data_IF_614136158726
#
_entry.id   IF_614136158726
#
_cell.length_a   1.000
_cell.length_b   1.000
_cell.length_c   1.000
_cell.angle_alpha   90.00
_cell.angle_beta   90.00
_cell.angle_gamma   90.00
#
_symmetry.space_group_name_H-M   'P 1'
#
loop_
_entity.id
_entity.type
_entity.pdbx_description
1 polymer ?
#
# COMPACT_ATOMS: atom_id res chain seq x y z
N UNK A 1 -18.52 -3.03 -55.52
CA UNK A 1 -17.26 -2.86 -55.63
C UNK A 1 -17.27 -1.86 -54.80
N UNK A 2 -16.09 -1.49 -53.95
CA UNK A 2 -14.65 -1.78 -53.82
C UNK A 2 -14.27 -1.20 -52.28
N UNK A 3 -13.95 -1.66 -51.48
CA UNK A 3 -12.89 -2.36 -50.85
C UNK A 3 -11.37 -1.50 -51.29
N UNK A 4 -10.76 -0.97 -50.26
CA UNK A 4 -9.30 -0.11 -50.63
C UNK A 4 -9.54 1.33 -51.42
N UNK A 5 -9.70 2.32 -50.68
CA UNK A 5 -8.21 3.07 -50.21
C UNK A 5 -7.58 3.62 -48.71
N UNK A 6 -8.19 3.48 -48.07
CA UNK A 6 -7.38 4.08 -47.04
C UNK A 6 -6.80 3.35 -45.97
N UNK A 7 -5.20 2.69 -46.82
CA UNK A 7 -4.29 2.20 -45.86
C UNK A 7 -3.08 2.81 -46.80
N UNK A 8 -2.60 4.10 -46.28
CA UNK A 8 -0.96 4.61 -47.02
C UNK A 8 -0.94 5.34 -45.94
N UNK A 9 0.26 5.65 -45.23
CA UNK A 9 0.89 6.39 -44.37
C UNK A 9 0.67 7.36 -43.38
N UNK A 10 0.64 6.60 -41.96
CA UNK A 10 1.07 7.11 -40.94
C UNK A 10 1.61 6.07 -39.93
N UNK A 11 2.35 5.49 -39.97
CA UNK A 11 2.94 4.31 -39.62
C UNK A 11 4.01 5.41 -38.58
N UNK A 12 4.36 4.18 -37.17
CA UNK A 12 5.32 4.32 -36.43
C UNK A 12 4.99 5.89 -35.55
N UNK A 13 3.91 5.98 -34.83
CA UNK A 13 3.52 6.68 -33.95
C UNK A 13 3.63 5.35 -32.11
N UNK A 14 4.90 6.11 -31.35
CA UNK A 14 5.53 4.52 -30.42
C UNK A 14 3.91 3.91 -29.78
N UNK A 15 4.53 2.44 -29.23
CA UNK A 15 3.71 1.67 -28.96
C UNK A 15 4.02 1.93 -27.73
N UNK A 16 2.95 2.79 -27.23
CA UNK A 16 2.43 3.44 -25.74
C UNK A 16 1.60 1.70 -25.98
N UNK A 17 1.89 1.20 -24.71
CA UNK A 17 1.46 -0.12 -23.99
C UNK A 17 -0.01 0.50 -23.03
N UNK A 18 -0.80 0.31 -24.39
CA UNK A 18 -2.02 0.27 -23.97
C UNK A 18 -2.54 -1.31 -22.98
N UNK A 19 -2.50 -0.85 -21.88
CA UNK A 19 -3.10 -2.12 -20.89
C UNK A 19 -4.58 -2.11 -20.88
N UNK A 20 -4.80 -2.89 -22.03
CA UNK A 20 -6.18 -3.53 -22.19
C UNK A 20 -6.91 -3.32 -20.52
N UNK A 21 -7.50 -3.08 -20.24
CA UNK A 21 -8.37 -3.70 -19.09
C UNK A 21 -9.60 -4.92 -19.53
N UNK A 22 -9.38 -6.05 -18.27
CA UNK A 22 -10.13 -7.15 -19.24
C UNK A 22 -8.68 -8.66 -19.93
N UNK A 23 -7.71 -8.78 -18.63
CA UNK A 23 -7.24 -10.51 -19.13
C UNK A 23 -8.73 -11.01 -18.25
N UNK A 24 -9.45 -12.01 -18.24
CA UNK A 24 -9.97 -12.99 -16.98
C UNK A 24 -8.66 -13.60 -16.04
N UNK A 25 -8.52 -13.18 -15.24
CA UNK A 25 -7.56 -13.19 -14.10
C UNK A 25 -7.40 -15.07 -14.36
N UNK A 26 -6.36 -15.30 -14.78
CA UNK A 26 -5.69 -17.16 -15.41
C UNK A 26 -6.11 -17.63 -14.03
N UNK A 27 -6.10 -19.07 -14.37
CA UNK A 27 -6.18 -20.21 -13.88
C UNK A 27 -4.84 -20.00 -12.58
N UNK A 28 -3.85 -19.23 -13.02
CA UNK A 28 -2.80 -19.63 -11.92
C UNK A 28 -2.85 -19.29 -10.78
N UNK A 29 -2.83 -20.21 -9.83
CA UNK A 29 -2.74 -20.28 -8.45
C UNK A 29 -1.79 -19.84 -7.80
N UNK A 30 -0.62 -19.80 -8.21
CA UNK A 30 0.45 -20.09 -7.89
C UNK A 30 0.98 -18.36 -8.16
N UNK A 31 0.38 -17.30 -8.71
CA UNK A 31 0.49 -16.14 -9.27
C UNK A 31 0.69 -15.54 -7.71
N UNK A 32 1.96 -14.35 -7.31
CA UNK A 32 1.20 -13.19 -6.33
C UNK A 32 0.60 -12.84 -6.45
N UNK A 33 -0.32 -12.62 -5.29
CA UNK A 33 -1.34 -11.44 -5.26
C UNK A 33 -1.58 -10.42 -3.98
N UNK A 34 -0.92 -9.62 -4.64
CA UNK A 34 -0.85 -8.49 -3.34
C UNK A 34 -2.47 -7.53 -3.16
N UNK A 35 -2.81 -8.11 -1.69
CA UNK A 35 -3.96 -7.29 -1.68
C UNK A 35 -3.53 -5.76 -0.65
N UNK A 36 -4.29 -4.67 -0.69
CA UNK A 36 -3.34 -3.44 0.01
C UNK A 36 -4.84 -2.65 0.45
N UNK A 37 -5.13 -2.16 1.14
CA UNK A 37 -5.55 -1.22 2.02
C UNK A 37 -4.71 0.33 2.30
N UNK A 38 -5.46 1.43 2.47
CA UNK A 38 -4.91 2.70 3.59
C UNK A 38 -6.32 3.24 4.08
N UNK A 39 -5.65 4.08 5.11
CA UNK A 39 -6.46 5.56 5.38
C UNK A 39 -7.90 4.70 5.75
N UNK A 40 -7.96 3.76 6.72
CA UNK A 40 -8.62 3.03 7.17
C UNK A 40 -9.83 3.90 8.30
N UNK A 41 -9.41 4.19 8.79
CA UNK A 41 -9.68 6.06 10.11
C UNK A 41 -10.97 5.20 10.72
N UNK A 42 -10.96 4.28 11.17
CA UNK A 42 -11.75 3.61 12.23
C UNK A 42 -12.92 3.05 11.56
N UNK A 43 -13.25 3.30 10.34
CA UNK A 43 -14.70 2.56 9.54
C UNK A 43 -14.95 1.27 10.00
N UNK A 44 -14.73 0.53 11.42
CA UNK A 44 -15.43 -0.52 11.29
C UNK A 44 -16.72 -1.26 10.51
N UNK A 45 -17.94 -0.40 10.33
CA UNK A 45 -19.09 -0.21 9.89
C UNK A 45 -19.39 -0.25 8.68
N UNK A 46 -19.73 -0.95 7.55
CA UNK A 46 -20.31 0.36 6.40
C UNK A 46 -21.00 1.22 6.81
N UNK A 47 -20.67 2.35 5.82
CA UNK A 47 -21.23 3.66 5.82
C UNK A 47 -23.20 3.32 5.55
N UNK A 48 -23.64 3.84 6.39
CA UNK A 48 -25.36 3.77 6.40
C UNK A 48 -25.79 3.93 4.56
N UNK A 49 -26.82 2.94 4.73
CA UNK A 49 -27.75 2.91 3.26
C UNK A 49 -27.98 4.05 2.71
N UNK A 50 -28.15 5.34 3.49
CA UNK A 50 -28.62 6.76 2.86
C UNK A 50 -27.47 7.87 2.83
N UNK A 51 -26.30 6.98 2.95
CA UNK A 51 -25.12 8.11 2.98
C UNK A 51 -24.49 8.44 1.17
N UNK A 52 -24.72 9.54 1.15
CA UNK A 52 -25.05 10.65 0.02
C UNK A 52 -23.77 10.19 -1.15
N UNK A 53 -22.68 9.42 -0.59
CA UNK A 53 -21.79 9.30 -1.23
C UNK A 53 -21.22 7.87 -1.46
N UNK A 54 -21.21 7.23 -0.43
CA UNK A 54 -21.22 5.67 -0.33
C UNK A 54 -22.16 5.04 0.47
N UNK A 55 -23.58 4.50 0.08
CA UNK A 55 -24.71 3.94 0.55
C UNK A 55 -23.88 2.49 0.50
N UNK A 56 -24.06 2.15 1.93
CA UNK A 56 -23.78 0.55 2.36
C UNK A 56 -22.57 0.37 1.90
N UNK A 57 -21.29 0.90 1.45
CA UNK A 57 -20.18 0.27 1.16
C UNK A 57 -19.15 0.39 2.35
N UNK A 58 -18.16 -0.01 2.02
CA UNK A 58 -17.21 -0.73 3.37
C UNK A 58 -17.38 -1.30 4.29
N UNK A 59 -16.82 -1.45 5.58
CA UNK A 59 -17.24 -2.74 6.49
C UNK A 59 -16.09 -3.63 6.64
N UNK A 60 -15.53 -3.96 7.58
CA UNK A 60 -14.98 -4.63 8.61
C UNK A 60 -15.19 -6.16 7.81
N UNK A 61 -15.86 -6.52 7.81
CA UNK A 61 -16.77 -7.99 7.74
C UNK A 61 -17.29 -7.74 6.79
N UNK A 62 -17.50 -6.99 5.67
CA UNK A 62 -17.49 -7.20 4.45
C UNK A 62 -15.66 -7.55 3.56
N UNK A 63 -14.96 -6.41 4.06
CA UNK A 63 -13.98 -6.84 3.89
C UNK A 63 -13.04 -8.42 4.08
N UNK A 64 -13.39 -8.69 5.97
CA UNK A 64 -12.78 -10.24 5.47
C UNK A 64 -13.09 -11.28 4.83
N UNK A 65 -14.92 -11.05 4.47
CA UNK A 65 -15.25 -12.35 3.34
C UNK A 65 -14.54 -11.67 2.56
N UNK A 66 -14.11 -10.68 1.57
CA UNK A 66 -13.50 -10.64 0.13
C UNK A 66 -11.80 -11.40 0.66
N UNK A 67 -11.67 -10.76 1.48
CA UNK A 67 -10.33 -11.42 1.63
C UNK A 67 -10.01 -13.32 1.47
N UNK A 68 -11.04 -13.57 2.30
CA UNK A 68 -11.13 -14.84 2.76
C UNK A 68 -11.22 -15.33 1.18
N UNK A 69 -12.64 -15.16 0.48
CA UNK A 69 -12.81 -15.74 -1.07
C UNK A 69 -11.35 -15.81 -1.59
N UNK A 70 -10.61 -14.46 -1.61
CA UNK A 70 -9.28 -14.55 -2.66
C UNK A 70 -8.49 -15.29 -1.76
N UNK A 71 -8.18 -15.82 -1.45
CA UNK A 71 -7.31 -16.40 -0.14
C UNK A 71 -7.21 -18.14 -0.27
N UNK A 72 -8.92 -18.48 -0.79
CA UNK A 72 -9.64 -19.26 -1.01
C UNK A 72 -9.29 -19.76 -2.68
N UNK A 73 -8.58 -18.85 -3.33
CA UNK A 73 -8.42 -19.21 -5.11
C UNK A 73 -7.11 -18.85 -5.34
N UNK A 74 -6.31 -18.21 -4.20
CA UNK A 74 -4.34 -17.91 -4.38
C UNK A 74 -3.66 -18.33 -3.38
N UNK A 75 -2.47 -18.81 -3.65
CA UNK A 75 -1.62 -19.84 -2.82
C UNK A 75 -0.99 -18.77 -2.12
N UNK A 76 -0.56 -17.65 -2.43
CA UNK A 76 0.09 -16.59 -2.33
C UNK A 76 -0.17 -15.06 -2.27
N UNK A 77 -1.12 -15.46 -1.31
CA UNK A 77 -1.70 -13.81 -1.10
C UNK A 77 -1.19 -13.32 0.22
N UNK A 78 -0.56 -12.22 -0.31
CA UNK A 78 0.03 -10.94 0.82
C UNK A 78 -1.01 -10.11 1.03
N UNK A 79 -1.18 -9.21 2.19
CA UNK A 79 -2.13 -8.45 2.66
C UNK A 79 -1.19 -7.20 3.03
N UNK A 80 -1.52 -5.93 2.61
CA UNK A 80 -0.36 -5.04 3.38
C UNK A 80 -1.88 -3.62 3.84
N UNK A 81 -1.07 -2.38 4.85
CA UNK A 81 -1.52 -1.70 5.00
C UNK A 81 -1.08 -0.19 4.79
N UNK A 82 -1.03 0.88 4.33
CA UNK A 82 -0.50 1.61 4.35
C UNK A 82 -0.37 2.88 5.17
N UNK A 83 -1.09 2.63 6.26
CA UNK A 83 -1.30 3.70 7.38
C UNK A 83 -2.34 4.27 7.37
N UNK A 84 -2.36 4.67 8.80
CA UNK A 84 -4.19 5.89 9.24
C UNK A 84 -4.78 4.52 9.54
N UNK A 85 -4.44 3.16 10.12
CA UNK A 85 -5.53 2.81 10.61
C UNK A 85 -6.51 2.93 11.61
N UNK A 86 -5.78 4.26 12.79
CA UNK A 86 -6.99 4.67 13.90
C UNK A 86 -7.21 5.97 13.56
N UNK A 87 -8.18 6.50 14.35
CA UNK A 87 -8.93 8.08 13.85
C UNK A 87 -10.10 8.05 13.50
N UNK A 88 -11.29 8.57 13.19
CA UNK A 88 -12.40 8.78 12.42
C UNK A 88 -13.54 8.39 12.49
N UNK A 89 -14.09 7.40 13.63
CA UNK A 89 -15.09 7.55 14.09
C UNK A 89 -15.28 7.27 15.99
N UNK A 90 -16.35 6.83 16.49
CA UNK A 90 -16.49 6.87 18.11
C UNK A 90 -15.48 5.59 18.63
N UNK A 91 -14.90 4.41 17.73
CA UNK A 91 -14.52 3.33 18.15
C UNK A 91 -13.20 3.30 18.63
N UNK A 92 -12.42 4.00 17.72
CA UNK A 92 -11.21 4.54 18.23
C UNK A 92 -11.70 5.45 19.03
N UNK A 93 -12.32 6.09 19.52
CA UNK A 93 -12.33 7.33 20.89
C UNK A 93 -12.76 6.19 22.42
N UNK A 94 -13.11 4.92 22.12
CA UNK A 94 -13.80 4.10 22.97
C UNK A 94 -12.92 2.89 23.25
N UNK A 95 -12.32 2.40 22.17
CA UNK A 95 -11.29 0.90 22.46
C UNK A 95 -9.72 1.55 21.87
N UNK A 96 -9.38 2.83 21.46
CA UNK A 96 -8.12 3.34 21.37
C UNK A 96 -7.33 2.56 20.32
N UNK A 97 -7.76 1.95 19.61
CA UNK A 97 -7.32 1.42 18.93
C UNK A 97 -6.94 -0.73 18.72
N UNK A 98 -7.36 -0.96 19.70
CA UNK A 98 -7.63 -2.55 20.10
C UNK A 98 -8.61 -3.06 19.16
N UNK A 99 -9.61 -2.49 18.70
CA UNK A 99 -10.88 -3.38 17.75
C UNK A 99 -10.00 -3.39 16.80
N UNK A 100 -9.54 -2.57 15.99
CA UNK A 100 -8.52 -2.34 14.86
C UNK A 100 -7.81 -3.13 14.29
N UNK A 101 -6.86 -3.73 15.59
CA UNK A 101 -5.83 -4.21 15.25
C UNK A 101 -6.23 -5.09 15.34
N UNK A 102 -7.27 -5.82 16.34
CA UNK A 102 -7.75 -7.40 16.56
C UNK A 102 -8.23 -7.71 15.02
N UNK A 103 -9.08 -7.06 14.28
CA UNK A 103 -10.06 -7.19 13.11
C UNK A 103 -8.99 -7.40 12.12
N UNK A 104 -7.72 -6.38 12.14
CA UNK A 104 -6.74 -6.47 10.87
C UNK A 104 -6.27 -8.27 11.21
N UNK A 105 -5.82 -8.31 12.60
CA UNK A 105 -5.42 -9.33 12.76
C UNK A 105 -6.19 -10.75 12.10
N UNK A 106 -7.22 -10.74 12.95
CA UNK A 106 -8.13 -11.59 11.85
C UNK A 106 -8.14 -11.66 10.44
N UNK A 107 -8.22 -10.84 10.17
CA UNK A 107 -7.96 -10.78 8.81
C UNK A 107 -6.91 -11.21 7.95
N UNK A 108 -5.49 -11.61 9.14
CA UNK A 108 -4.26 -12.11 8.84
C UNK A 108 -3.77 -10.85 7.71
N UNK A 109 -3.55 -9.62 8.00
CA UNK A 109 -2.59 -8.70 7.49
C UNK A 109 -1.51 -8.91 7.62
N UNK A 110 -0.54 -8.45 7.21
CA UNK A 110 1.06 -9.05 7.12
C UNK A 110 2.01 -8.38 7.26
N UNK A 111 1.80 -7.02 6.81
CA UNK A 111 2.56 -5.57 7.54
C UNK A 111 2.15 -4.43 7.15
N UNK A 112 2.04 -3.65 7.70
CA UNK A 112 1.47 -2.34 7.54
C UNK A 112 2.41 -1.03 7.70
N UNK A 113 2.87 -0.07 7.38
CA UNK A 113 3.33 1.25 7.75
C UNK A 113 2.85 2.80 8.68
N UNK A 114 3.01 3.21 9.02
CA UNK A 114 2.41 3.84 9.88
C UNK A 114 1.95 5.18 9.35
N UNK A 115 0.74 5.85 9.27
CA UNK A 115 0.26 7.36 9.29
C UNK A 115 0.33 8.12 10.21
N UNK A 116 0.03 9.64 10.28
CA UNK A 116 -0.30 10.60 11.05
C UNK A 116 -0.98 9.73 12.50
N UNK A 117 -2.51 9.57 11.68
CA UNK A 117 -3.55 9.68 12.66
C UNK A 117 -3.08 8.40 13.76
N UNK A 118 -1.75 7.41 13.21
CA UNK A 118 -1.53 6.70 13.91
C UNK A 118 -0.69 6.74 15.53
N UNK A 119 -0.80 8.42 15.28
CA UNK A 119 -0.44 9.06 16.69
C UNK A 119 -1.12 9.47 17.40
N UNK A 120 -2.37 9.73 17.08
CA UNK A 120 -3.29 10.41 17.90
C UNK A 120 -3.37 10.11 19.41
N UNK A 121 -3.31 9.01 19.55
CA UNK A 121 -3.44 8.26 21.07
C UNK A 121 -1.99 8.50 21.60
N UNK A 122 -1.06 9.44 21.23
CA UNK A 122 0.28 9.14 21.38
C UNK A 122 0.76 7.63 21.03
N UNK A 123 2.41 7.81 21.15
CA UNK A 123 3.15 6.56 21.65
C UNK A 123 2.60 5.07 22.19
N UNK A 124 2.37 6.10 23.45
CA UNK A 124 1.85 5.58 24.70
C UNK A 124 0.65 4.58 24.07
N UNK A 125 -0.30 5.27 23.67
CA UNK A 125 -1.50 5.18 23.36
C UNK A 125 -1.01 3.52 21.89
N UNK A 126 -0.42 3.88 20.82
CA UNK A 126 0.15 2.91 20.05
C UNK A 126 0.64 2.01 20.50
N UNK A 127 1.58 1.96 21.46
CA UNK A 127 1.86 0.31 21.82
C UNK A 127 1.13 -0.33 23.05
N UNK A 128 0.22 0.52 23.78
CA UNK A 128 -0.64 -0.48 24.18
C UNK A 128 -1.51 -1.26 23.29
N UNK A 129 -1.49 -0.84 22.14
CA UNK A 129 -2.53 -1.64 21.08
C UNK A 129 -1.27 -2.68 20.29
N UNK A 130 -0.22 -2.07 20.13
CA UNK A 130 0.41 -2.79 19.21
C UNK A 130 0.46 -4.99 19.86
N UNK A 131 0.61 -5.68 20.75
CA UNK A 131 0.52 -7.03 21.67
C UNK A 131 -1.00 -7.41 20.40
N UNK A 132 -2.09 -6.59 20.29
CA UNK A 132 -3.11 -6.71 19.53
C UNK A 132 -3.18 -6.98 18.25
N UNK A 133 -1.92 -7.11 17.50
CA UNK A 133 -1.27 -6.86 15.73
C UNK A 133 -0.60 -8.07 15.43
N UNK A 134 -1.25 -8.83 14.97
CA UNK A 134 -0.50 -10.04 14.57
C UNK A 134 0.41 -10.02 13.60
N UNK A 135 0.47 -8.90 12.73
CA UNK A 135 1.04 -8.50 11.48
C UNK A 135 2.70 -7.73 12.05
N UNK A 136 3.35 -7.45 11.52
CA UNK A 136 4.08 -6.71 11.72
C UNK A 136 4.30 -4.95 10.95
N UNK A 137 4.65 -3.67 11.81
CA UNK A 137 4.98 -2.56 11.25
C UNK A 137 6.09 -1.94 10.83
N UNK A 138 6.21 -2.00 9.23
CA UNK A 138 7.60 -0.82 8.52
C UNK A 138 7.38 0.28 9.06
N UNK A 139 8.85 0.83 8.72
CA UNK A 139 8.98 2.33 8.64
C UNK A 139 10.49 2.29 8.81
N UNK A 140 10.89 3.11 7.34
CA UNK A 140 12.59 3.02 7.47
C UNK A 140 12.64 4.51 7.56
N UNK A 141 12.31 5.17 7.40
CA UNK A 141 12.57 7.21 7.27
C UNK A 141 12.12 7.61 8.74
N UNK A 142 11.58 7.39 10.12
CA UNK A 142 11.28 7.36 11.30
C UNK A 142 13.03 6.91 12.36
N UNK A 143 13.60 7.78 12.87
CA UNK A 143 14.59 7.11 14.05
C UNK A 143 13.41 6.65 15.40
N UNK A 144 13.48 5.85 15.46
CA UNK A 144 13.03 5.50 16.98
C UNK A 144 13.40 5.07 18.18
N UNK A 145 15.05 5.30 18.22
CA UNK A 145 16.28 5.02 18.34
C UNK A 145 15.86 5.36 20.52
N UNK A 146 15.48 6.94 20.77
CA UNK A 146 14.72 7.45 21.37
C UNK A 146 13.20 7.17 22.14
N UNK A 147 12.63 6.02 21.39
CA UNK A 147 11.53 5.81 22.11
C UNK A 147 11.00 4.25 22.05
N UNK A 148 10.13 4.15 22.85
CA UNK A 148 9.50 2.11 23.19
C UNK A 148 9.24 2.08 21.72
N UNK A 149 9.06 2.85 20.85
CA UNK A 149 8.86 1.84 19.50
C UNK A 149 9.70 1.20 18.73
N UNK A 150 10.83 1.44 18.98
CA UNK A 150 12.42 0.85 18.19
C UNK A 150 12.02 -0.87 18.24
N UNK A 151 11.10 -0.93 19.51
CA UNK A 151 11.43 -2.75 19.58
C UNK A 151 10.23 -3.57 18.67
N UNK A 152 8.93 -2.70 17.81
CA UNK A 152 7.90 -2.91 17.76
C UNK A 152 7.81 -2.70 16.15
N UNK A 153 8.57 -1.68 15.57
CA UNK A 153 8.69 -0.96 13.52
C UNK A 153 10.22 -1.34 13.37
N UNK A 154 10.40 -2.00 12.57
CA UNK A 154 11.45 -2.40 11.65
C UNK A 154 11.44 -1.60 10.54
N UNK A 155 12.38 -1.57 10.22
CA UNK A 155 12.95 -0.86 8.66
C UNK A 155 12.08 -1.94 7.76
N UNK A 156 12.31 -2.38 7.27
CA UNK A 156 11.92 -3.54 6.78
C UNK A 156 11.42 -4.90 6.62
N UNK A 157 11.18 -6.06 6.20
CA UNK A 157 10.86 -7.08 5.85
C UNK A 157 11.14 -7.99 4.90
N UNK A 158 11.55 -9.35 4.62
CA UNK A 158 11.68 -9.94 3.64
C UNK A 158 10.44 -11.00 3.65
N UNK A 159 9.69 -11.43 2.52
CA UNK A 159 8.59 -12.80 2.67
C UNK A 159 8.81 -13.46 1.52
N UNK A 160 9.25 -14.95 1.68
CA UNK A 160 9.42 -15.79 0.56
C UNK A 160 7.90 -16.67 0.24
N UNK A 161 7.00 -16.65 -0.32
CA UNK A 161 6.07 -17.17 -0.92
C UNK A 161 6.79 -17.73 -2.53
N UNK A 162 6.86 -19.36 -2.77
CA UNK A 162 6.77 -20.09 -4.12
C UNK A 162 8.26 -18.90 -4.62
N UNK A 163 8.36 -18.96 -6.23
CA UNK A 163 9.24 -18.57 -6.31
C UNK A 163 9.64 -16.64 -6.14
N UNK A 164 8.84 -16.34 -5.34
CA UNK A 164 8.76 -14.85 -5.37
C UNK A 164 9.39 -14.47 -3.58
N UNK A 165 10.41 -13.25 -3.88
CA UNK A 165 11.30 -13.40 -2.96
C UNK A 165 10.87 -11.55 -2.82
N UNK A 166 9.86 -11.41 -1.48
CA UNK A 166 9.21 -10.14 -1.36
C UNK A 166 9.86 -8.98 -0.53
N UNK A 167 10.50 -7.77 -0.72
CA UNK A 167 11.11 -7.31 -0.23
C UNK A 167 10.12 -5.67 0.34
N UNK A 168 9.64 -5.55 1.57
CA UNK A 168 8.73 -4.72 1.94
C UNK A 168 9.38 -3.89 2.81
N UNK A 169 8.90 -2.66 3.14
CA UNK A 169 9.58 -0.92 3.38
C UNK A 169 8.41 -0.35 3.93
N UNK A 170 8.29 0.33 4.75
CA UNK A 170 7.67 1.56 4.89
C UNK A 170 7.95 2.95 5.17
N UNK A 171 7.40 4.04 4.58
CA UNK A 171 8.04 5.08 5.07
C UNK A 171 6.48 6.26 5.22
N UNK A 172 7.44 6.52 6.15
CA UNK A 172 5.80 7.64 6.96
C UNK A 172 6.19 9.11 6.15
N UNK A 173 5.03 10.10 6.76
CA UNK A 173 4.89 11.22 6.31
C UNK A 173 5.72 11.83 7.28
N UNK A 174 6.25 13.49 7.13
CA UNK A 174 6.18 14.04 8.29
C UNK A 174 5.26 14.59 9.14
N UNK A 175 5.75 14.38 10.42
CA UNK A 175 4.95 14.68 11.49
C UNK A 175 4.35 15.65 12.10
N UNK A 176 5.95 16.88 11.94
CA UNK A 176 5.62 18.37 12.28
C UNK A 176 4.66 18.85 11.68
N UNK A 177 3.92 19.89 12.43
CA UNK A 177 2.01 20.35 11.87
C UNK A 177 1.33 19.70 11.53
N UNK A 178 1.77 18.13 11.16
CA UNK A 178 0.44 17.11 11.62
C UNK A 178 -0.06 16.66 12.55
N UNK A 179 0.72 16.51 13.62
CA UNK A 179 0.46 15.52 15.19
C UNK A 179 1.58 16.54 16.23
N UNK A 180 0.93 16.90 17.06
CA UNK A 180 1.26 17.48 18.22
C UNK A 180 2.76 17.00 18.61
N UNK A 181 3.65 17.75 18.77
CA UNK A 181 5.35 17.48 19.37
C UNK A 181 5.08 16.47 20.29
N UNK A 182 4.38 16.78 21.63
CA UNK A 182 4.24 15.12 22.85
C UNK A 182 3.88 14.25 22.20
N UNK A 183 3.29 14.00 21.40
CA UNK A 183 2.76 12.58 20.77
C UNK A 183 3.07 11.77 20.43
N UNK A 184 4.55 12.30 19.45
CA UNK A 184 5.38 11.55 18.50
C UNK A 184 6.74 11.63 19.48
N UNK A 185 6.72 12.77 20.38
CA UNK A 185 7.98 12.79 21.15
C UNK A 185 9.30 12.79 20.21
N UNK A 186 10.35 11.83 20.47
CA UNK A 186 11.97 11.84 20.26
C UNK A 186 11.79 11.57 18.42
N UNK A 187 10.65 11.09 17.74
CA UNK A 187 11.01 10.46 16.77
C UNK A 187 11.38 11.29 15.46
N UNK A 188 12.53 11.43 15.06
CA UNK A 188 13.16 11.77 13.70
C UNK A 188 12.63 11.75 12.68
N UNK A 189 12.49 12.63 11.77
CA UNK A 189 12.08 12.41 10.47
C UNK A 189 12.99 12.85 9.65
N UNK A 190 13.33 11.14 9.08
CA UNK A 190 14.51 11.11 7.74
C UNK A 190 14.18 11.42 6.80
N UNK A 191 14.93 11.77 5.52
CA UNK A 191 14.38 12.03 4.02
C UNK A 191 14.02 10.77 3.53
N UNK A 192 12.70 10.67 2.99
CA UNK A 192 12.03 9.35 2.58
C UNK A 192 12.75 9.22 1.64
N UNK A 193 13.34 9.86 0.58
CA UNK A 193 13.87 9.25 -0.95
C UNK A 193 15.09 8.63 -0.52
N UNK A 194 15.95 9.54 0.70
CA UNK A 194 17.84 8.91 0.42
C UNK A 194 17.22 7.50 1.69
N UNK A 195 16.43 7.14 2.15
CA UNK A 195 15.93 6.12 2.91
C UNK A 195 15.00 5.07 1.92
N UNK A 196 14.49 5.37 1.52
CA UNK A 196 13.96 4.52 0.78
C UNK A 196 14.17 3.99 -0.71
N UNK A 197 15.60 4.69 -1.18
CA UNK A 197 16.61 4.04 -2.02
C UNK A 197 17.39 3.54 -1.50
N UNK A 198 17.82 3.81 -0.20
CA UNK A 198 18.71 3.03 0.41
C UNK A 198 18.19 1.47 0.44
N UNK A 199 16.94 1.28 1.71
CA UNK A 199 16.30 -0.12 1.84
C UNK A 199 16.19 -0.71 0.20
N UNK A 200 15.56 -0.17 -0.67
CA UNK A 200 15.43 -0.57 -1.64
C UNK A 200 16.73 -1.31 -2.60
N UNK A 201 18.12 -0.97 -2.32
CA UNK A 201 18.97 -0.96 -2.71
C UNK A 201 19.25 -2.53 -2.07
N UNK A 202 19.50 -2.25 -0.29
CA UNK A 202 19.58 -3.61 0.40
C UNK A 202 18.97 -4.70 -0.02
N UNK A 203 17.55 -4.42 0.37
CA UNK A 203 16.43 -5.50 -0.49
C UNK A 203 16.82 -6.14 -1.57
N UNK A 204 17.43 -5.28 -2.62
CA UNK A 204 18.10 -5.73 -3.84
C UNK A 204 18.95 -7.27 -3.98
N UNK A 205 20.02 -6.66 -3.33
CA UNK A 205 21.05 -7.19 -2.92
C UNK A 205 20.83 -8.40 -2.13
N UNK A 206 19.93 -8.40 -1.08
CA UNK A 206 19.31 -9.58 -0.46
C UNK A 206 18.64 -10.65 -1.79
N UNK A 207 18.74 -10.07 -2.92
CA UNK A 207 18.04 -11.01 -3.48
C UNK A 207 16.69 -10.81 -3.98
N UNK A 208 15.90 -9.63 -3.44
CA UNK A 208 14.25 -9.76 -3.32
C UNK A 208 13.96 -9.74 -5.16
N UNK A 209 13.09 -10.03 -5.73
CA UNK A 209 12.73 -10.12 -6.91
C UNK A 209 11.45 -9.04 -7.05
N UNK A 210 10.34 -8.83 -6.26
CA UNK A 210 9.83 -8.16 -6.16
C UNK A 210 10.28 -7.07 -4.68
N UNK A 211 9.93 -5.67 -4.75
CA UNK A 211 10.06 -4.31 -4.07
C UNK A 211 9.16 -3.52 -3.44
N UNK A 212 8.81 -3.75 -2.53
CA UNK A 212 7.10 -3.02 -2.31
C UNK A 212 7.21 -1.99 -1.05
N UNK A 213 7.24 -0.83 -1.17
CA UNK A 213 7.23 0.51 -0.29
C UNK A 213 5.46 0.40 0.49
N UNK A 214 5.59 0.62 1.10
CA UNK A 214 3.98 0.94 2.01
C UNK A 214 4.63 2.55 2.64
N UNK A 215 3.79 3.23 1.58
CA UNK A 215 4.47 4.83 1.59
C UNK A 215 2.89 5.77 2.41
N UNK A 216 3.01 6.32 3.34
CA UNK A 216 2.35 7.21 3.74
C UNK A 216 2.40 8.98 3.59
N UNK A 217 3.07 9.05 2.34
CA UNK A 217 3.92 10.12 1.78
C UNK A 217 2.67 10.93 1.28
N UNK A 218 1.66 10.15 0.99
CA UNK A 218 0.99 10.88 0.02
C UNK A 218 0.74 10.78 -1.53
N UNK A 219 -0.29 11.15 -2.15
CA UNK A 219 0.21 10.61 -3.88
C UNK A 219 0.86 11.97 -4.81
N UNK A 220 0.43 13.25 -4.17
CA UNK A 220 0.92 14.27 -5.34
C UNK A 220 0.28 15.49 -4.08
N UNK A 221 1.17 16.38 -3.69
CA UNK A 221 1.25 17.75 -3.28
C UNK A 221 1.08 19.01 -4.72
N UNK A 222 0.55 20.12 -3.84
CA UNK A 222 1.09 21.02 -4.48
C UNK A 222 2.35 21.98 -3.95
N UNK A 223 3.55 22.14 -4.98
CA UNK A 223 4.69 22.83 -4.16
C UNK A 223 5.83 21.57 -4.14
N UNK A 224 6.80 21.57 -2.81
CA UNK A 224 8.13 20.69 -2.95
C UNK A 224 8.09 20.17 -1.90
N UNK A 225 6.45 19.44 -0.88
CA UNK A 225 6.52 18.23 -0.38
C UNK A 225 6.69 17.02 -1.07
N UNK A 226 7.61 16.14 -0.05
CA UNK A 226 7.80 14.45 -1.02
C UNK A 226 6.44 14.38 -0.90
N UNK A 227 6.59 13.77 -2.16
CA UNK A 227 4.86 12.31 -2.19
C UNK A 227 5.53 11.82 -3.39
N UNK A 228 4.84 10.36 -3.37
CA UNK A 228 4.70 9.11 -3.82
C UNK A 228 5.01 9.27 -5.16
N UNK A 229 4.97 10.62 -6.18
CA UNK A 229 5.15 10.73 -7.77
C UNK A 229 6.76 10.85 -7.42
N UNK A 230 7.15 11.75 -6.27
CA UNK A 230 8.04 12.36 -6.16
C UNK A 230 8.93 10.92 -5.37
N UNK A 231 8.60 9.96 -5.05
CA UNK A 231 9.81 9.35 -4.73
C UNK A 231 9.59 8.40 -5.99
N UNK A 232 8.36 8.09 -6.59
CA UNK A 232 8.73 7.05 -7.82
C UNK A 232 10.04 7.79 -8.52
N UNK A 233 9.88 8.44 -9.26
CA UNK A 233 10.80 9.27 -10.14
C UNK A 233 12.34 9.48 -9.60
N UNK A 234 12.22 9.71 -8.21
CA UNK A 234 13.81 9.92 -7.65
C UNK A 234 14.20 8.11 -6.79
N UNK A 235 13.19 7.21 -7.05
CA UNK A 235 13.91 6.19 -6.64
C UNK A 235 14.65 4.90 -7.68
N UNK A 236 15.21 3.86 -7.15
CA UNK A 236 16.08 3.08 -7.97
C UNK A 236 15.49 1.54 -6.76
N UNK A 237 15.62 0.59 -8.00
CA UNK A 237 15.08 -0.51 -7.58
C UNK A 237 13.54 -0.88 -7.00
N UNK A 238 12.63 0.27 -6.81
CA UNK A 238 11.34 -0.19 -6.46
C UNK A 238 10.78 -0.27 -7.43
N UNK A 239 9.99 -1.67 -6.91
CA UNK A 239 8.82 -1.92 -7.83
C UNK A 239 7.40 -1.61 -8.12
N UNK A 240 6.89 -1.41 -6.86
CA UNK A 240 5.67 -0.76 -6.59
C UNK A 240 5.50 0.22 -5.38
N UNK A 241 4.76 1.12 -5.06
CA UNK A 241 4.49 2.08 -4.13
C UNK A 241 3.11 1.70 -3.53
N UNK A 242 2.48 1.55 -2.70
CA UNK A 242 1.46 1.31 -1.82
C UNK A 242 1.36 2.21 -1.31
N UNK A 243 0.22 3.70 -1.78
CA UNK A 243 0.26 4.80 -1.10
C UNK A 243 -0.97 4.61 0.12
N UNK A 244 -0.92 6.19 0.96
CA UNK A 244 -2.27 6.35 1.65
C UNK A 244 -2.01 7.80 1.69
N UNK A 245 -2.51 8.38 2.64
CA UNK A 245 -2.22 9.94 3.47
C UNK A 245 -3.45 10.89 2.98
N UNK A 246 -3.17 10.57 1.34
CA UNK A 246 -4.26 11.69 0.44
C UNK A 246 -5.47 11.15 -0.18
N UNK A 247 -6.53 10.28 0.83
CA UNK A 247 -7.11 9.65 0.08
C UNK A 247 -8.00 8.92 -1.34
N UNK A 248 -6.56 9.08 -2.21
CA UNK A 248 -6.58 9.27 -3.18
C UNK A 248 -7.67 7.73 -3.85
N UNK A 249 -8.75 7.94 -4.65
CA UNK A 249 -9.54 6.96 -5.18
C UNK A 249 -8.82 6.48 -6.65
N UNK A 250 -7.86 5.87 -6.92
CA UNK A 250 -7.33 5.34 -8.14
C UNK A 250 -8.53 4.74 -8.74
N UNK A 251 -8.28 4.89 -10.54
CA UNK A 251 -8.86 3.85 -11.37
C UNK A 251 -8.21 2.85 -11.59
N UNK A 252 -6.85 3.28 -11.80
CA UNK A 252 -5.60 1.92 -12.13
C UNK A 252 -4.51 2.50 -11.57
N UNK A 253 -3.43 1.71 -11.25
CA UNK A 253 -2.27 1.74 -10.61
C UNK A 253 -1.34 3.15 -12.32
N UNK A 254 -0.84 3.75 -11.66
CA UNK A 254 -0.12 4.74 -12.01
C UNK A 254 1.58 4.63 -12.61
N UNK A 255 1.92 4.34 -13.71
CA UNK A 255 3.30 4.10 -14.13
C UNK A 255 4.06 5.11 -14.26
N UNK A 256 5.32 5.05 -13.88
CA UNK A 256 6.06 6.11 -13.28
C UNK A 256 7.30 5.85 -13.94
N UNK A 257 8.05 6.13 -14.65
CA UNK A 257 9.52 6.16 -14.92
C UNK A 257 10.51 6.59 -13.72
N UNK A 258 11.02 5.67 -13.12
CA UNK A 258 12.35 6.11 -11.85
C UNK A 258 13.70 6.69 -12.60
N UNK A 259 14.51 7.34 -12.08
CA UNK A 259 15.26 7.62 -12.27
C UNK A 259 16.40 6.55 -12.87
N UNK A 260 16.28 5.29 -12.99
CA UNK A 260 16.91 4.06 -13.92
C UNK A 260 16.74 3.76 -15.20
N UNK A 261 15.19 4.53 -15.55
CA UNK A 261 14.23 4.65 -17.04
C UNK A 261 13.70 3.68 -16.78
N UNK A 262 13.18 2.98 -15.35
CA UNK A 262 12.14 1.70 -15.23
C UNK A 262 11.13 2.01 -14.71
N UNK A 263 10.14 1.51 -15.42
CA UNK A 263 8.83 1.48 -15.25
C UNK A 263 8.38 1.28 -13.62
N UNK A 264 7.88 2.09 -12.65
CA UNK A 264 7.14 1.55 -11.15
C UNK A 264 5.54 1.99 -11.27
N UNK A 265 4.77 1.04 -10.30
CA UNK A 265 3.73 1.51 -10.28
C UNK A 265 3.89 2.22 -8.95
N UNK A 266 2.34 3.21 -8.89
CA UNK A 266 1.60 3.57 -7.76
C UNK A 266 0.38 3.13 -7.52
N UNK A 267 -0.13 3.22 -6.16
CA UNK A 267 -1.81 2.60 -6.38
C UNK A 267 -2.08 3.01 -5.12
N UNK A 268 -3.01 3.50 -4.82
CA UNK A 268 -3.82 3.84 -3.78
C UNK A 268 -5.41 3.73 -3.53
N UNK A 269 -6.27 3.28 -2.45
CA UNK A 269 -7.02 2.51 -2.46
C UNK A 269 -8.96 3.66 -2.06
N UNK A 270 -8.05 4.86 -2.08
CA UNK A 270 -9.08 5.65 -1.31
C UNK A 270 -8.95 5.99 0.16
N UNK A 271 -9.95 5.43 1.02
CA UNK A 271 -10.46 5.87 2.70
C UNK A 271 -11.08 5.20 2.66
N UNK A 272 -11.44 4.87 4.69
CA UNK A 272 -12.53 4.04 4.87
C UNK A 272 -12.42 2.96 4.61
N UNK A 273 -12.08 1.76 4.32
CA UNK A 273 -12.23 0.41 3.79
C UNK A 273 -13.14 0.61 2.74
N UNK A 274 -13.50 1.28 1.98
CA UNK A 274 -14.23 1.40 0.66
C UNK A 274 -13.52 0.59 -0.30
N UNK A 275 -12.70 0.48 -0.64
CA UNK A 275 -11.78 -0.60 -1.77
C UNK A 275 -10.97 -1.33 -1.26
N UNK A 276 -10.94 -2.73 -1.75
CA UNK A 276 -9.92 -3.64 -1.36
C UNK A 276 -8.82 -3.61 -2.64
N UNK A 277 -7.39 -2.89 -2.68
CA UNK A 277 -6.87 -2.95 -3.76
C UNK A 277 -6.29 -4.56 -4.15
N UNK A 278 -5.98 -4.92 -5.09
CA UNK A 278 -5.18 -6.01 -5.69
C UNK A 278 -4.31 -5.72 -6.91
N UNK A 279 -3.04 -6.13 -6.96
CA UNK A 279 -2.01 -5.78 -8.00
C UNK A 279 -1.90 -7.42 -7.96
N UNK A 280 -1.48 -8.43 -9.11
CA UNK A 280 -1.31 -9.07 -9.40
C UNK A 280 0.40 -9.33 -10.09
N UNK A 281 0.90 -10.31 -9.98
CA UNK A 281 2.13 -10.29 -10.13
C UNK A 281 2.66 -12.10 -10.39
N UNK A 282 2.99 -12.34 -11.62
CA UNK A 282 3.67 -13.35 -12.31
C UNK A 282 5.01 -13.70 -12.34
N UNK A 283 5.95 -14.46 -12.11
CA UNK A 283 7.68 -14.68 -12.91
C UNK A 283 7.45 -15.06 -14.41
N UNK A 284 7.63 -14.65 -14.83
CA UNK A 284 8.68 -15.01 -15.96
C UNK A 284 9.49 -16.29 -15.99
N UNK A 285 9.70 -16.31 -17.11
CA UNK A 285 10.98 -17.73 -17.49
C UNK A 285 12.35 -17.26 -16.76
N UNK A 286 12.79 -15.96 -16.38
CA UNK A 286 13.91 -15.32 -16.31
C UNK A 286 13.80 -15.04 -14.73
N UNK A 287 12.68 -15.29 -13.80
CA UNK A 287 12.18 -15.47 -12.49
C UNK A 287 11.97 -13.86 -12.32
N UNK A 288 11.77 -13.18 -13.01
CA UNK A 288 11.65 -11.82 -12.96
C UNK A 288 10.20 -11.71 -12.81
N UNK A 289 9.83 -10.88 -11.43
CA UNK A 289 8.43 -10.64 -11.40
C UNK A 289 8.18 -9.56 -11.91
N UNK A 290 6.80 -9.67 -13.02
CA UNK A 290 6.19 -8.47 -13.25
C UNK A 290 4.99 -8.68 -13.06
N UNK A 291 4.02 -7.35 -12.93
CA UNK A 291 2.63 -6.64 -12.59
C UNK A 291 2.00 -7.36 -14.36
N UNK A 292 1.05 -7.93 -13.54
CA UNK A 292 0.51 -9.21 -14.66
C UNK A 292 -1.63 -8.26 -14.96
N UNK A 293 -1.73 -7.65 -13.76
CA UNK A 293 -3.47 -6.95 -13.32
C UNK A 293 -3.02 -6.55 -12.35
N UNK A 294 -4.49 -5.84 -12.39
CA UNK A 294 -4.90 -5.13 -10.95
C UNK A 294 -6.57 -5.01 -11.19
N UNK A 295 -7.11 -4.79 -9.53
CA UNK A 295 -8.17 -4.62 -9.65
C UNK A 295 -8.77 -4.09 -8.69
N UNK A 296 -9.91 -2.80 -8.18
CA UNK A 296 -10.25 -2.33 -7.52
C UNK A 296 -11.38 -2.97 -6.74
N UNK A 297 -12.04 -3.92 -5.79
CA UNK A 297 -12.93 -4.41 -5.10
C UNK A 297 -13.43 -3.57 -4.24
N UNK A 298 -14.62 -2.93 -5.16
CA UNK A 298 -15.52 -2.15 -3.72
C UNK A 298 -16.18 -3.22 -2.81
N UNK A 299 -15.77 -2.48 -1.44
CA UNK A 299 -16.44 -3.56 -0.53
C UNK A 299 -17.75 -3.16 -0.40
N UNK A 300 -18.88 -4.05 -0.74
CA UNK A 300 -20.25 -4.17 -0.52
C UNK A 300 -21.21 -5.01 -0.31
#
# INVERSE_FOLDING_TARGET
MRRKDFIKNAGLIAAGAAFSPLRAFGKDRDRLVILHTNDWHSHIEPFAADHKRYPGLGGAAKRAALIKDIRARYNHVLLLDSGDIFQGTPYFNFYGGELEFKLMSEMGYDYATLGNHDFDGGIDGLIKQLPHASFKFLCANYDFKNTPLQEWVKPYAIKKMGPYKIGIFGLGIELDGLVPAKLFRDIEYLDPIEKGNEIAQLLKEKGCNVIICLSHLGYEYKGNKVSDKVLAKSSSNIDLILGGHTHTFMSSPQGILNQKGKEIFINQTGWAGINLGRIDYETNSSKTACMLGYDYSKIS
#
